data_IF_596062604843
#
_entry.id   IF_596062604843
#
_cell.length_a   1.000
_cell.length_b   1.000
_cell.length_c   1.000
_cell.angle_alpha   90.00
_cell.angle_beta   90.00
_cell.angle_gamma   90.00
#
_symmetry.space_group_name_H-M   'P 1'
#
loop_
_entity.id
_entity.type
_entity.pdbx_description
1 polymer ?
#
# COMPACT_ATOMS: atom_id res chain seq x y z
N UNK A 1 -21.12 -6.14 24.81
CA UNK A 1 -21.13 -6.16 23.43
C UNK A 1 -20.56 -7.54 22.73
N UNK A 2 -21.12 -8.54 22.38
CA UNK A 2 -20.45 -9.40 22.25
C UNK A 2 -19.46 -9.11 21.17
N UNK A 3 -18.10 -9.37 20.86
CA UNK A 3 -17.20 -9.18 19.83
C UNK A 3 -17.30 -10.34 18.50
N UNK A 4 -17.55 -9.15 17.53
CA UNK A 4 -18.56 -9.71 15.89
C UNK A 4 -16.75 -10.74 15.47
N UNK A 5 -17.01 -12.01 15.84
CA UNK A 5 -15.83 -12.92 15.60
C UNK A 5 -15.82 -12.65 14.24
N UNK A 6 -14.65 -11.87 13.74
CA UNK A 6 -14.30 -11.25 12.30
C UNK A 6 -14.43 -12.60 11.47
N UNK A 7 -15.00 -12.65 10.47
CA UNK A 7 -15.15 -14.06 9.49
C UNK A 7 -13.92 -14.16 9.25
N UNK A 8 -13.38 -15.54 9.09
CA UNK A 8 -12.38 -15.90 8.96
C UNK A 8 -11.82 -15.46 7.26
N UNK A 9 -12.88 -15.19 6.20
CA UNK A 9 -12.59 -14.28 5.11
C UNK A 9 -11.94 -13.09 5.12
N UNK A 10 -12.44 -12.37 6.27
CA UNK A 10 -12.29 -11.06 6.85
C UNK A 10 -10.82 -10.97 7.46
N UNK A 11 -10.02 -12.30 8.25
CA UNK A 11 -8.71 -12.52 8.55
C UNK A 11 -7.65 -12.92 7.18
N UNK A 12 -8.13 -13.70 6.66
CA UNK A 12 -7.41 -14.52 5.16
C UNK A 12 -7.39 -12.95 4.04
N UNK A 13 -8.56 -12.05 4.06
CA UNK A 13 -7.69 -10.85 3.15
C UNK A 13 -6.87 -9.97 3.82
N UNK A 14 -7.55 -9.79 5.46
CA UNK A 14 -6.33 -8.78 5.85
C UNK A 14 -4.83 -9.32 5.75
N UNK A 15 -4.65 -10.78 6.28
CA UNK A 15 -3.04 -11.16 6.36
C UNK A 15 -2.72 -11.54 4.45
N UNK A 16 -2.88 -11.82 3.48
CA UNK A 16 -2.88 -11.05 2.20
C UNK A 16 -2.51 -9.92 1.71
N UNK A 17 -3.87 -8.68 2.13
CA UNK A 17 -3.00 -7.55 2.00
C UNK A 17 -1.68 -7.05 3.13
N UNK A 18 -1.55 -7.31 4.07
CA UNK A 18 -0.40 -7.23 4.95
C UNK A 18 0.56 -7.67 3.91
N UNK A 19 0.36 -9.05 3.49
CA UNK A 19 1.48 -9.54 2.96
C UNK A 19 2.33 -8.96 1.62
N UNK A 20 0.89 -8.31 0.68
CA UNK A 20 1.35 -7.62 -0.34
C UNK A 20 2.23 -6.23 -0.31
N UNK A 21 1.60 -5.53 0.90
CA UNK A 21 1.75 -4.50 1.42
C UNK A 21 3.18 -4.70 2.06
N UNK A 22 3.83 -5.64 2.63
CA UNK A 22 5.40 -5.54 3.08
C UNK A 22 5.84 -6.12 1.97
N UNK A 23 5.74 -6.77 0.92
CA UNK A 23 6.22 -7.43 -0.24
C UNK A 23 6.88 -5.89 -1.34
N UNK A 24 5.85 -5.37 -1.25
CA UNK A 24 6.35 -3.35 -2.32
C UNK A 24 6.92 -2.99 -1.22
N UNK A 25 6.92 -3.10 0.27
CA UNK A 25 8.37 -2.14 0.43
C UNK A 25 9.90 -2.79 0.37
N UNK A 26 9.58 -4.11 0.49
CA UNK A 26 10.95 -4.72 0.52
C UNK A 26 11.61 -4.74 -0.82
N UNK A 27 10.63 -4.24 -1.85
CA UNK A 27 10.89 -4.22 -3.60
C UNK A 27 11.10 -2.87 -3.58
N UNK A 28 10.65 -2.37 -2.54
CA UNK A 28 10.89 -0.24 -2.87
C UNK A 28 12.42 -0.16 -2.36
N UNK A 29 12.96 -1.08 -1.17
CA UNK A 29 14.20 -0.87 -0.52
C UNK A 29 15.15 -1.60 -1.11
N UNK A 30 14.74 -2.75 -1.99
CA UNK A 30 15.68 -3.43 -2.69
C UNK A 30 16.18 -2.55 -4.29
N UNK A 31 15.09 -2.01 -4.38
CA UNK A 31 15.68 -0.45 -5.81
C UNK A 31 16.26 0.61 -5.38
N UNK A 32 16.28 0.95 -4.10
CA UNK A 32 16.86 2.18 -3.57
C UNK A 32 18.52 1.60 -2.91
N UNK A 33 18.58 0.38 -2.53
CA UNK A 33 19.68 -0.39 -2.43
C UNK A 33 20.39 -0.51 -3.72
N UNK A 34 20.02 -0.43 -4.66
CA UNK A 34 21.03 -0.79 -5.69
C UNK A 34 20.65 0.26 -6.60
N UNK A 35 20.50 1.22 -6.61
CA UNK A 35 20.33 2.76 -7.10
C UNK A 35 19.49 3.07 -8.33
N UNK A 36 18.38 2.35 -8.07
CA UNK A 36 17.25 2.06 -9.66
C UNK A 36 16.26 3.14 -9.28
N UNK A 37 16.19 3.48 -7.84
CA UNK A 37 14.99 4.13 -7.20
C UNK A 37 15.53 5.15 -5.80
N UNK A 38 15.49 6.38 -6.12
CA UNK A 38 15.99 7.32 -5.15
C UNK A 38 15.07 7.04 -4.35
N UNK A 39 15.80 7.63 -3.14
CA UNK A 39 15.09 7.77 -1.53
C UNK A 39 13.23 8.50 -2.00
N UNK A 40 12.38 8.07 -1.50
CA UNK A 40 11.15 8.83 -1.84
C UNK A 40 10.31 9.15 -3.05
N UNK A 41 11.42 8.80 -3.97
CA UNK A 41 10.62 8.66 -5.87
C UNK A 41 9.16 7.86 -5.98
N UNK A 42 9.85 6.53 -5.69
CA UNK A 42 8.25 5.88 -5.79
C UNK A 42 6.73 6.20 -4.45
N UNK A 43 7.38 6.77 -3.64
CA UNK A 43 5.89 7.59 -2.67
C UNK A 43 5.68 8.72 -3.17
N UNK A 44 6.35 9.51 -4.17
CA UNK A 44 6.06 10.81 -5.01
C UNK A 44 5.16 10.09 -6.22
N UNK A 45 5.98 9.22 -7.01
CA UNK A 45 5.08 8.76 -8.13
C UNK A 45 3.88 8.16 -8.02
N UNK A 46 3.62 7.69 -6.47
CA UNK A 46 2.56 6.77 -6.01
C UNK A 46 1.14 8.07 -5.85
N UNK A 47 1.73 9.04 -5.45
CA UNK A 47 1.07 10.13 -4.87
C UNK A 47 0.17 10.82 -6.33
N UNK A 48 1.13 11.03 -7.31
CA UNK A 48 0.66 11.17 -8.60
C UNK A 48 0.20 10.24 -9.41
N UNK A 49 0.00 9.45 -9.64
CA UNK A 49 -1.11 8.42 -9.85
C UNK A 49 -2.35 8.61 -9.09
N UNK A 50 -2.27 8.35 -8.19
CA UNK A 50 -3.32 8.68 -7.14
C UNK A 50 -4.12 9.87 -7.48
N UNK A 51 -3.57 10.88 -7.79
CA UNK A 51 -4.17 12.48 -8.29
C UNK A 51 -4.69 12.53 -9.46
N UNK A 52 -4.46 11.21 -10.40
CA UNK A 52 -4.95 11.33 -11.76
C UNK A 52 -5.93 10.66 -11.97
N UNK A 53 -5.93 9.14 -10.73
CA UNK A 53 -7.03 8.12 -10.43
C UNK A 53 -8.06 8.70 -9.74
N UNK A 54 -8.12 9.42 -9.27
CA UNK A 54 -8.81 10.21 -7.94
C UNK A 54 -10.55 10.14 -8.61
N UNK A 55 -10.76 10.38 -9.53
CA UNK A 55 -11.89 10.31 -10.09
C UNK A 55 -12.90 9.00 -10.83
N UNK A 56 -11.28 8.31 -10.92
CA UNK A 56 -11.77 6.67 -11.49
C UNK A 56 -11.75 5.61 -10.97
N UNK A 57 -10.68 5.84 -9.60
CA UNK A 57 -10.53 4.84 -8.97
C UNK A 57 -12.02 4.66 -7.74
N UNK A 58 -11.90 3.61 -7.60
CA UNK A 58 -12.75 3.52 -6.64
C UNK A 58 -12.02 3.61 -4.88
N UNK A 59 -13.27 4.21 -4.04
CA UNK A 59 -12.41 5.11 -2.64
C UNK A 59 -11.61 3.99 -2.08
N UNK A 60 -11.99 2.90 -2.04
CA UNK A 60 -11.10 1.50 -0.66
C UNK A 60 -10.01 1.68 -1.93
N UNK A 61 -9.93 1.57 -2.96
CA UNK A 61 -8.49 1.40 -3.53
C UNK A 61 -7.96 2.77 -3.53
N UNK A 62 -8.08 3.98 -3.40
CA UNK A 62 -7.60 4.71 -3.30
C UNK A 62 -6.83 5.15 -1.94
N UNK A 63 -7.71 4.81 -0.99
CA UNK A 63 -7.36 4.53 0.60
C UNK A 63 -6.68 3.59 1.04
N UNK A 64 -6.30 2.26 -0.30
CA UNK A 64 -5.50 1.25 0.38
C UNK A 64 -3.86 2.07 -0.35
N UNK A 65 -3.76 2.36 -1.58
CA UNK A 65 -2.71 3.25 -2.07
C UNK A 65 -2.21 4.41 -1.41
N UNK A 66 -2.64 5.33 -0.14
CA UNK A 66 -2.30 6.29 0.60
C UNK A 66 -2.01 5.24 1.40
N UNK A 67 -2.03 4.49 2.14
CA UNK A 67 -1.82 3.51 3.58
C UNK A 67 -0.50 2.75 3.24
N UNK A 68 -0.38 2.19 1.53
CA UNK A 68 1.16 1.97 1.59
C UNK A 68 2.09 2.86 1.31
N UNK A 69 1.52 4.21 0.80
CA UNK A 69 2.52 5.66 0.52
C UNK A 69 2.87 5.68 1.50
N UNK A 70 2.00 5.99 2.62
CA UNK A 70 2.46 6.23 3.90
C UNK A 70 3.32 5.18 4.80
N UNK A 71 3.23 3.68 4.25
CA UNK A 71 4.15 2.73 5.03
C UNK A 71 5.47 2.84 4.40
N UNK A 72 6.09 4.06 3.07
CA UNK A 72 6.96 3.72 1.91
C UNK A 72 7.47 5.29 2.58
N UNK A 73 7.07 5.99 3.45
CA UNK A 73 7.59 7.31 3.92
C UNK A 73 7.94 7.24 5.17
N UNK A 74 7.58 5.93 6.28
CA UNK A 74 8.40 6.33 7.80
C UNK A 74 9.47 5.26 7.34
#
# INVERSE_FOLDING_TARGET
MPKSKVSPDHEVIAAHMSAVTVAFQMLVVCLQDNGALQPGQYPAALHGYMEMAKDKADPMTLAMLDDLRQSLLN
#
